data_IF_867774759706
#
_entry.id   IF_867774759706
#
_cell.length_a   1.000
_cell.length_b   1.000
_cell.length_c   1.000
_cell.angle_alpha   90.00
_cell.angle_beta   90.00
_cell.angle_gamma   90.00
#
_symmetry.space_group_name_H-M   'P 1'
#
loop_
_entity.id
_entity.type
_entity.pdbx_description
1 polymer ?
#
# COMPACT_ATOMS: atom_id res chain seq x y z
N UNK A 1 -34.51 18.48 59.63
CA UNK A 1 -33.65 17.83 59.01
C UNK A 1 -33.38 17.06 58.20
N UNK A 2 -34.62 16.32 57.94
CA UNK A 2 -35.14 15.35 56.63
C UNK A 2 -35.44 15.98 55.45
N UNK A 3 -35.55 17.07 54.87
CA UNK A 3 -35.54 17.71 53.68
C UNK A 3 -34.23 18.30 53.04
N UNK A 4 -33.39 18.43 53.86
CA UNK A 4 -32.02 18.88 53.40
C UNK A 4 -30.90 17.27 52.55
N UNK A 5 -31.26 16.24 53.87
CA UNK A 5 -31.21 14.98 53.04
C UNK A 5 -31.40 14.05 51.83
N UNK A 6 -32.83 14.42 51.74
CA UNK A 6 -33.35 14.07 50.66
C UNK A 6 -33.07 15.08 49.21
N UNK A 7 -32.89 16.31 49.43
CA UNK A 7 -31.83 16.87 48.56
C UNK A 7 -30.94 17.08 47.94
N UNK A 8 -29.65 16.56 48.93
CA UNK A 8 -28.59 15.72 48.82
C UNK A 8 -28.63 15.03 47.92
N UNK A 9 -29.56 13.84 48.41
CA UNK A 9 -29.63 12.15 47.83
C UNK A 9 -29.58 13.04 46.45
N UNK A 10 -31.04 13.52 45.84
CA UNK A 10 -31.31 13.75 44.68
C UNK A 10 -30.38 14.21 43.42
N UNK A 11 -29.82 15.17 44.26
CA UNK A 11 -28.30 15.70 43.46
C UNK A 11 -27.55 15.25 42.93
N UNK A 12 -26.94 14.17 44.01
CA UNK A 12 -25.95 13.13 43.95
C UNK A 12 -26.54 12.43 42.74
N UNK A 13 -27.75 11.85 43.07
CA UNK A 13 -28.66 10.73 41.60
C UNK A 13 -28.51 11.21 40.67
N UNK A 14 -28.70 12.62 40.51
CA UNK A 14 -28.76 13.69 39.05
C UNK A 14 -27.07 14.35 38.48
N UNK A 15 -26.36 13.94 39.82
CA UNK A 15 -24.76 13.74 38.92
C UNK A 15 -24.31 12.84 38.51
N UNK A 16 -24.93 11.83 39.40
CA UNK A 16 -24.01 10.41 38.65
C UNK A 16 -24.62 9.96 37.24
N UNK A 17 -26.29 10.44 37.27
CA UNK A 17 -26.58 9.83 35.87
C UNK A 17 -26.19 11.10 34.96
N UNK A 18 -25.55 12.09 35.20
CA UNK A 18 -25.12 13.13 34.03
C UNK A 18 -23.81 12.62 33.75
N UNK A 19 -23.24 12.01 34.37
CA UNK A 19 -21.49 11.44 34.51
C UNK A 19 -22.05 10.33 33.49
N UNK A 20 -22.85 9.26 33.84
CA UNK A 20 -23.15 8.12 33.18
C UNK A 20 -23.34 8.55 31.64
N UNK A 21 -24.46 9.60 31.53
CA UNK A 21 -24.82 10.06 29.88
C UNK A 21 -23.46 10.54 29.30
N UNK A 22 -22.71 11.35 29.35
CA UNK A 22 -21.54 12.19 28.86
C UNK A 22 -20.53 10.79 28.69
N UNK A 23 -20.48 10.08 28.99
CA UNK A 23 -19.81 8.53 29.42
C UNK A 23 -19.98 7.56 27.74
N UNK A 24 -21.11 8.01 27.29
CA UNK A 24 -21.48 7.23 26.34
C UNK A 24 -21.66 8.33 24.48
N UNK A 25 -20.58 8.92 24.94
CA UNK A 25 -20.48 9.91 23.79
C UNK A 25 -18.76 9.68 23.69
N UNK A 26 -19.26 9.06 22.39
CA UNK A 26 -17.51 8.43 21.28
C UNK A 26 -17.02 9.63 20.86
N UNK A 27 -17.50 11.14 20.87
CA UNK A 27 -16.78 12.20 20.26
C UNK A 27 -16.10 12.72 21.21
N UNK A 28 -16.23 12.03 22.87
CA UNK A 28 -15.37 12.93 24.03
C UNK A 28 -14.44 13.70 23.94
N UNK A 29 -14.06 14.01 24.79
CA UNK A 29 -12.92 15.72 25.44
C UNK A 29 -11.70 14.82 24.76
N UNK A 30 -11.05 15.09 23.67
CA UNK A 30 -9.96 15.12 22.71
C UNK A 30 -8.62 15.46 23.44
N UNK A 31 -7.78 15.25 24.67
CA UNK A 31 -6.91 15.89 25.25
C UNK A 31 -5.85 16.67 23.97
N UNK A 32 -6.35 16.66 22.63
CA UNK A 32 -5.43 17.57 21.61
C UNK A 32 -6.15 18.75 22.02
N UNK A 33 -5.88 19.85 22.58
CA UNK A 33 -5.95 21.24 22.81
C UNK A 33 -6.25 21.69 20.90
N UNK A 34 -5.33 21.22 19.93
CA UNK A 34 -5.69 21.81 18.54
C UNK A 34 -6.96 22.23 18.66
N UNK A 35 -7.94 21.43 19.01
CA UNK A 35 -9.56 21.36 18.52
C UNK A 35 -10.16 22.66 19.21
N UNK A 36 -9.18 23.78 20.04
CA UNK A 36 -9.87 24.85 21.08
C UNK A 36 -9.65 26.14 20.11
N UNK A 37 -8.72 26.06 19.28
CA UNK A 37 -7.99 27.32 18.43
C UNK A 37 -9.06 27.08 17.39
N UNK A 38 -9.23 29.32 17.07
CA UNK A 38 -9.66 28.96 15.91
C UNK A 38 -9.43 28.92 14.61
N UNK A 39 -8.44 28.29 14.34
CA UNK A 39 -7.60 28.29 13.06
C UNK A 39 -7.37 27.11 11.99
N UNK A 40 -8.37 25.92 12.27
CA UNK A 40 -8.58 25.13 11.73
C UNK A 40 -7.48 23.98 11.61
N UNK A 41 -6.65 24.18 12.94
CA UNK A 41 -5.96 22.62 12.57
C UNK A 41 -6.31 21.48 13.60
N UNK A 42 -7.92 21.33 13.39
CA UNK A 42 -8.47 20.48 14.23
C UNK A 42 -8.50 19.20 13.08
N UNK A 43 -7.60 18.09 13.27
CA UNK A 43 -7.09 17.10 12.48
C UNK A 43 -8.08 16.01 12.82
N UNK A 44 -9.30 16.00 13.69
CA UNK A 44 -9.63 14.46 14.10
C UNK A 44 -10.55 14.08 13.61
N UNK A 45 -11.21 14.72 11.96
CA UNK A 45 -11.95 14.14 11.21
C UNK A 45 -10.46 13.68 9.93
N UNK A 46 -9.81 13.78 9.70
CA UNK A 46 -8.45 13.47 8.66
C UNK A 46 -8.34 11.71 9.19
N UNK A 47 -8.07 12.00 10.44
CA UNK A 47 -7.42 10.83 11.17
C UNK A 47 -8.51 9.75 11.26
N UNK A 48 -9.38 10.07 11.11
CA UNK A 48 -10.88 9.13 11.16
C UNK A 48 -10.74 8.07 9.89
N UNK A 49 -10.69 9.49 9.01
CA UNK A 49 -10.89 8.99 7.43
C UNK A 49 -9.47 8.59 6.89
N UNK A 50 -8.25 8.05 7.58
CA UNK A 50 -7.35 7.75 7.53
C UNK A 50 -7.36 6.47 7.79
N UNK A 51 -8.28 5.95 8.69
CA UNK A 51 -8.18 4.50 9.28
C UNK A 51 -9.59 3.86 8.10
N UNK A 52 -10.28 4.37 7.17
CA UNK A 52 -10.86 3.72 6.28
C UNK A 52 -9.79 2.50 6.03
N UNK A 53 -10.69 1.01 5.41
CA UNK A 53 -10.39 -0.04 5.75
C UNK A 53 -8.92 -0.30 4.51
N UNK A 54 -7.77 -0.38 5.34
CA UNK A 54 -6.35 -0.66 5.12
C UNK A 54 -6.85 -1.91 3.96
N UNK A 55 -6.22 -1.61 2.65
CA UNK A 55 -6.14 -3.06 1.45
C UNK A 55 -5.40 -3.93 2.06
N UNK A 56 -5.50 -5.44 1.67
CA UNK A 56 -4.48 -6.23 1.84
C UNK A 56 -3.79 -6.61 1.50
N UNK A 57 -2.25 -6.64 2.07
CA UNK A 57 -1.08 -6.56 1.41
C UNK A 57 -0.74 -7.90 0.57
N UNK A 58 -0.47 -8.29 -0.84
CA UNK A 58 0.08 -9.04 -1.53
C UNK A 58 0.91 -9.93 -0.98
N UNK A 59 1.35 -11.18 -2.05
CA UNK A 59 2.12 -11.95 -1.67
C UNK A 59 3.33 -11.53 -1.01
N UNK A 60 3.60 -10.31 -1.51
CA UNK A 60 5.14 -9.74 -1.13
C UNK A 60 4.80 -8.54 -0.30
N UNK A 61 3.98 -8.71 0.55
CA UNK A 61 3.64 -7.79 1.73
C UNK A 61 3.42 -6.35 1.23
N UNK A 62 2.72 -6.03 -0.15
CA UNK A 62 2.72 -4.80 -0.58
C UNK A 62 1.08 -4.56 -1.01
N UNK A 63 1.46 -3.22 -0.95
CA UNK A 63 -0.35 -2.55 -0.25
C UNK A 63 -0.34 -1.73 -1.22
N UNK A 64 -1.28 -1.10 -1.93
CA UNK A 64 -1.38 -0.74 -2.69
C UNK A 64 -2.75 0.71 -2.87
N UNK A 65 -2.03 1.87 -2.60
CA UNK A 65 -3.16 2.99 -2.53
C UNK A 65 -3.22 3.72 -3.98
N UNK A 66 -4.07 4.37 -4.31
CA UNK A 66 -4.44 5.03 -5.33
C UNK A 66 -3.23 6.11 -5.90
N UNK A 67 -2.55 6.16 -5.45
CA UNK A 67 -1.36 7.56 -5.53
C UNK A 67 -0.29 6.83 -5.19
N UNK A 68 0.20 6.46 -4.03
CA UNK A 68 1.20 5.48 -3.45
C UNK A 68 0.89 4.20 -3.08
N UNK A 69 2.46 3.63 -2.81
CA UNK A 69 2.24 2.09 -2.36
C UNK A 69 3.32 1.88 -1.18
N UNK A 70 3.08 0.82 0.11
CA UNK A 70 3.98 0.81 0.88
C UNK A 70 4.53 -1.19 1.20
N UNK A 71 5.00 -1.42 1.74
CA UNK A 71 5.46 -2.41 2.14
C UNK A 71 5.72 -2.68 3.29
N UNK A 72 5.08 -3.98 3.73
CA UNK A 72 4.76 -4.91 5.25
C UNK A 72 6.29 -5.55 5.26
N UNK A 73 6.66 -5.18 6.42
CA UNK A 73 8.52 -6.10 6.81
C UNK A 73 7.37 -7.33 7.57
N UNK A 74 8.44 -8.62 7.13
CA UNK A 74 8.48 -9.62 7.55
C UNK A 74 8.78 -9.93 9.47
N UNK A 75 8.30 -10.61 10.35
CA UNK A 75 9.15 -10.39 11.64
C UNK A 75 11.00 -10.53 11.40
N UNK A 76 11.79 -9.82 12.16
CA UNK A 76 13.24 -9.71 11.81
C UNK A 76 13.98 -9.49 10.48
N UNK A 77 13.03 -8.84 9.44
CA UNK A 77 13.42 -8.71 8.40
C UNK A 77 13.83 -7.15 8.28
N UNK A 78 15.48 -6.64 7.63
CA UNK A 78 16.30 -5.56 7.49
C UNK A 78 15.49 -5.53 6.30
N UNK A 79 15.97 -3.67 6.35
CA UNK A 79 15.53 -2.80 5.02
C UNK A 79 16.15 -3.53 3.92
N UNK A 80 17.04 -3.92 3.71
CA UNK A 80 18.19 -4.50 2.76
C UNK A 80 17.24 -5.52 1.93
N UNK A 81 16.74 -6.76 3.38
CA UNK A 81 16.13 -8.31 2.51
C UNK A 81 14.42 -7.49 2.54
N UNK A 82 13.82 -6.53 2.78
CA UNK A 82 12.91 -6.03 2.35
C UNK A 82 12.93 -5.85 0.78
N UNK A 83 14.16 -5.20 0.91
CA UNK A 83 14.50 -4.79 -0.69
C UNK A 83 14.31 -5.28 -1.76
N UNK A 84 15.10 -6.23 -1.74
CA UNK A 84 15.89 -7.49 -2.10
C UNK A 84 14.20 -8.15 -2.82
N UNK A 85 13.16 -8.53 -1.70
CA UNK A 85 12.17 -9.55 -1.86
C UNK A 85 11.44 -9.14 -2.81
N UNK A 86 11.06 -7.48 -2.92
CA UNK A 86 10.48 -6.66 -3.73
C UNK A 86 10.98 -6.23 -5.42
N UNK A 87 12.37 -6.37 -5.47
CA UNK A 87 12.82 -6.14 -6.20
C UNK A 87 13.11 -4.39 -6.41
N UNK A 88 14.03 -3.95 -5.58
CA UNK A 88 13.76 -2.43 -5.46
C UNK A 88 15.28 -2.06 -5.05
N UNK A 89 16.00 -0.83 -5.34
CA UNK A 89 17.43 -0.70 -4.46
C UNK A 89 17.31 -0.40 -3.09
N UNK A 90 17.83 -1.03 -2.34
CA UNK A 90 18.01 -1.32 -0.84
C UNK A 90 18.94 0.16 -0.53
N UNK A 91 19.55 0.85 -1.06
CA UNK A 91 19.79 2.00 -0.94
C UNK A 91 18.44 3.41 -0.55
N UNK A 92 17.79 3.29 -1.67
CA UNK A 92 16.69 4.23 -2.05
C UNK A 92 15.88 3.46 -1.22
N UNK A 93 15.53 2.66 -0.98
CA UNK A 93 14.63 2.54 0.25
C UNK A 93 15.02 2.89 1.46
N UNK A 94 16.02 2.38 2.22
CA UNK A 94 16.52 2.95 3.11
C UNK A 94 16.67 4.22 3.26
N UNK A 95 17.16 5.39 2.40
CA UNK A 95 16.87 6.55 2.45
C UNK A 95 16.20 7.10 1.93
N UNK A 96 15.07 6.60 1.67
CA UNK A 96 13.26 7.22 1.61
C UNK A 96 12.84 7.60 2.94
N UNK A 97 13.09 6.16 3.17
CA UNK A 97 12.44 5.78 4.91
C UNK A 97 13.20 6.00 6.12
N UNK A 98 14.26 7.29 5.76
CA UNK A 98 15.12 7.51 6.70
C UNK A 98 15.49 6.15 7.94
N UNK A 99 15.78 5.51 7.22
CA UNK A 99 16.34 4.48 7.83
C UNK A 99 17.63 3.59 7.49
N UNK A 100 18.55 3.02 8.32
CA UNK A 100 19.97 2.41 7.70
C UNK A 100 19.60 0.89 7.12
N UNK A 101 20.19 0.55 6.13
CA UNK A 101 19.92 -0.85 5.31
C UNK A 101 19.89 -1.77 5.90
N UNK A 102 20.88 -1.86 7.16
CA UNK A 102 20.73 -3.19 8.05
C UNK A 102 20.05 -3.04 9.25
N UNK A 103 19.01 -1.94 9.81
CA UNK A 103 18.47 -2.15 10.35
C UNK A 103 17.17 -3.12 11.01
N UNK A 104 17.28 -3.77 11.61
CA UNK A 104 16.03 -4.95 11.80
C UNK A 104 14.96 -4.02 11.88
N UNK A 105 13.60 -5.00 11.59
CA UNK A 105 12.30 -4.20 11.24
C UNK A 105 11.49 -4.69 12.38
N UNK A 106 10.62 -4.45 13.41
CA UNK A 106 9.53 -5.24 13.67
C UNK A 106 8.34 -5.65 12.56
N UNK A 107 7.73 -6.88 13.34
CA UNK A 107 6.86 -7.29 12.76
C UNK A 107 5.73 -6.15 12.39
N UNK A 108 5.12 -6.80 11.36
CA UNK A 108 4.32 -5.65 10.40
C UNK A 108 4.72 -4.14 10.31
N UNK A 109 6.30 -3.63 9.99
CA UNK A 109 6.75 -2.49 10.18
C UNK A 109 6.38 -2.14 8.63
N UNK A 110 5.89 -0.88 8.50
CA UNK A 110 5.77 -0.24 6.94
C UNK A 110 6.23 0.76 6.61
N UNK A 111 6.99 0.41 5.79
CA UNK A 111 7.85 1.25 4.37
C UNK A 111 7.12 1.65 3.52
N UNK A 112 7.80 3.08 3.38
CA UNK A 112 6.75 3.66 2.12
C UNK A 112 7.93 3.10 0.70
N UNK A 113 6.97 3.05 -0.48
CA UNK A 113 8.19 2.90 -1.39
C UNK A 113 8.57 4.32 -2.03
N UNK A 114 9.80 4.28 -2.64
CA UNK A 114 9.74 5.74 -3.65
C UNK A 114 9.44 5.38 -5.30
N UNK A 115 9.09 4.64 -5.37
CA UNK A 115 8.34 4.10 -6.70
C UNK A 115 7.48 2.70 -6.71
N UNK A 116 7.15 3.04 -7.91
CA UNK A 116 5.52 2.01 -7.58
C UNK A 116 6.61 0.58 -8.72
N UNK A 117 6.05 -0.27 -7.95
CA UNK A 117 6.62 -1.69 -8.06
C UNK A 117 5.18 -1.96 -8.77
N UNK A 118 5.57 -2.83 -9.68
CA UNK A 118 4.62 -3.59 -10.65
C UNK A 118 3.88 -4.98 -10.03
N UNK A 119 2.72 -4.80 -9.96
CA UNK A 119 1.61 -6.04 -9.52
C UNK A 119 2.11 -7.43 -9.64
N UNK A 120 2.73 -7.96 -9.20
CA UNK A 120 2.99 -9.30 -9.40
C UNK A 120 1.38 -10.47 -9.53
N UNK A 121 1.39 -11.61 -9.95
CA UNK A 121 0.31 -12.38 -10.11
C UNK A 121 -0.28 -12.33 -8.70
N UNK A 122 -1.56 -11.48 -8.61
CA UNK A 122 -2.14 -11.82 -7.51
C UNK A 122 -2.86 -13.54 -7.33
N UNK A 123 -2.50 -13.97 -6.13
CA UNK A 123 -3.21 -15.27 -5.90
C UNK A 123 -4.81 -15.35 -5.48
N UNK A 124 -4.85 -13.93 -5.17
CA UNK A 124 -6.41 -14.04 -5.06
C UNK A 124 -7.36 -12.77 -5.54
N UNK A 125 -7.71 -13.02 -6.35
CA UNK A 125 -9.06 -12.45 -7.71
C UNK A 125 -9.79 -11.47 -6.92
N UNK A 126 -9.66 -10.09 -7.39
CA UNK A 126 -10.36 -9.16 -7.30
C UNK A 126 -10.43 -8.43 -7.80
N UNK A 127 -9.92 -8.16 -9.31
CA UNK A 127 -9.94 -7.15 -9.97
C UNK A 127 -10.76 -5.54 -9.75
N UNK A 128 -10.18 -4.45 -9.10
CA UNK A 128 -10.75 -3.16 -9.35
C UNK A 128 -10.73 -2.72 -11.16
N UNK A 129 -11.92 -2.39 -11.00
CA UNK A 129 -11.76 -1.89 -12.62
C UNK A 129 -11.32 -0.11 -12.62
N UNK A 130 -9.61 -0.27 -12.93
CA UNK A 130 -9.49 1.11 -13.29
C UNK A 130 -9.36 1.72 -14.65
N UNK A 131 -10.01 2.34 -15.04
CA UNK A 131 -9.61 2.71 -17.14
C UNK A 131 -8.57 3.69 -16.75
N UNK A 132 -7.55 2.89 -17.39
CA UNK A 132 -6.21 3.28 -18.20
C UNK A 132 -6.04 2.69 -19.32
N UNK A 133 -6.02 3.33 -20.08
CA UNK A 133 -6.27 3.03 -21.73
C UNK A 133 -4.55 2.18 -21.52
N UNK A 134 -3.33 2.33 -20.96
CA UNK A 134 -2.17 1.77 -20.64
C UNK A 134 -1.93 0.57 -19.86
N UNK A 135 -2.75 0.34 -19.14
CA UNK A 135 -3.61 -1.14 -18.30
C UNK A 135 -3.23 -1.61 -19.54
N UNK A 136 -2.25 -2.55 -19.82
CA UNK A 136 -2.69 -3.93 -20.10
C UNK A 136 -3.70 -5.12 -19.55
N UNK A 137 -4.68 -4.98 -19.75
CA UNK A 137 -5.54 -6.01 -19.28
C UNK A 137 -4.59 -7.31 -18.81
N UNK A 138 -4.50 -7.68 -17.81
CA UNK A 138 -3.83 -8.42 -17.05
C UNK A 138 -5.49 -10.05 -16.95
N UNK A 139 -6.49 -9.66 -18.19
CA UNK A 139 -7.16 -10.77 -18.65
C UNK A 139 -5.88 -11.76 -19.60
N UNK A 140 -5.24 -12.71 -18.40
CA UNK A 140 -5.01 -13.88 -19.06
C UNK A 140 -3.56 -13.44 -20.33
N UNK A 141 -2.11 -13.36 -19.87
CA UNK A 141 -1.49 -13.26 -20.98
C UNK A 141 -1.08 -14.55 -21.79
N UNK A 142 -1.91 -15.16 -22.58
CA UNK A 142 -1.27 -16.28 -23.21
C UNK A 142 -0.16 -16.02 -23.48
N UNK A 143 0.74 -16.86 -22.30
CA UNK A 143 2.68 -16.95 -22.87
C UNK A 143 2.54 -17.62 -24.02
N UNK A 144 1.81 -18.35 -24.69
CA UNK A 144 2.19 -19.20 -25.89
C UNK A 144 1.55 -18.78 -26.97
N UNK A 145 0.86 -17.90 -26.89
CA UNK A 145 0.27 -16.54 -27.83
C UNK A 145 1.02 -15.36 -28.20
N UNK A 146 1.97 -14.91 -27.32
CA UNK A 146 2.58 -13.51 -27.33
C UNK A 146 4.42 -14.39 -27.39
N UNK A 147 4.55 -15.54 -27.10
CA UNK A 147 5.94 -15.96 -27.30
C UNK A 147 6.12 -16.61 -29.23
N UNK A 148 4.47 -17.06 -29.47
CA UNK A 148 4.18 -17.07 -30.93
C UNK A 148 4.50 -15.76 -31.84
N UNK A 149 3.61 -15.04 -31.48
CA UNK A 149 3.84 -13.75 -31.89
C UNK A 149 5.50 -13.13 -32.06
N UNK A 150 6.05 -12.94 -30.88
CA UNK A 150 7.18 -12.30 -30.76
C UNK A 150 8.62 -13.09 -31.74
N UNK A 151 8.15 -14.66 -31.26
CA UNK A 151 9.17 -15.28 -32.42
C UNK A 151 9.12 -15.15 -34.40
N UNK A 152 7.79 -14.88 -34.87
CA UNK A 152 7.32 -15.05 -35.92
C UNK A 152 7.81 -13.59 -36.18
N UNK A 153 7.40 -12.48 -35.27
CA UNK A 153 8.26 -11.18 -35.60
C UNK A 153 9.76 -10.97 -35.65
N UNK A 154 10.25 -11.88 -35.08
CA UNK A 154 11.87 -12.12 -35.17
C UNK A 154 12.53 -12.53 -36.40
N UNK A 155 11.81 -13.64 -36.60
CA UNK A 155 12.13 -14.17 -38.11
C UNK A 155 11.69 -13.60 -39.04
N UNK A 156 10.42 -12.74 -39.44
CA UNK A 156 10.51 -12.06 -40.63
C UNK A 156 11.91 -11.15 -41.00
N UNK A 157 13.16 -10.91 -40.39
CA UNK A 157 14.13 -10.12 -40.52
C UNK A 157 15.39 -10.62 -40.85
N UNK A 158 14.98 -11.87 -41.23
CA UNK A 158 15.94 -13.11 -42.24
C UNK A 158 15.64 -13.19 -43.37
N UNK A 159 15.94 -12.06 -44.57
CA UNK A 159 16.15 -12.40 -45.90
C UNK A 159 17.55 -13.19 -45.97
N UNK A 160 17.82 -14.77 -46.44
CA UNK A 160 18.62 -15.06 -47.16
C UNK A 160 19.47 -14.16 -47.69
N UNK A 161 20.59 -13.66 -47.72
CA UNK A 161 20.96 -12.67 -49.06
C UNK A 161 21.44 -13.68 -50.24
N UNK A 162 21.00 -14.32 -51.46
CA UNK A 162 21.17 -14.86 -52.38
C UNK A 162 22.65 -14.67 -52.91
N UNK A 163 23.21 -15.92 -51.95
CA UNK A 163 24.58 -15.88 -52.95
C UNK A 163 24.77 -16.43 -54.64
N UNK A 164 24.96 -15.34 -55.42
CA UNK A 164 25.36 -15.80 -56.63
C UNK A 164 26.36 -16.81 -56.75
N UNK A 165 26.55 -17.68 -57.48
CA UNK A 165 27.39 -18.83 -57.56
C UNK A 165 28.54 -18.07 -58.72
N UNK A 166 30.08 -18.14 -57.79
CA UNK A 166 30.90 -18.16 -58.78
C UNK A 166 31.39 -19.59 -60.10
N UNK A 167 31.53 -18.72 -61.33
CA UNK A 167 31.83 -20.39 -62.35
C UNK A 167 33.27 -20.89 -61.60
N UNK A 168 33.49 -22.13 -61.65
CA UNK A 168 34.26 -22.83 -61.88
C UNK A 168 35.19 -22.77 -62.80
N UNK A 169 36.52 -22.53 -62.88
CA UNK A 169 37.91 -22.83 -63.17
C UNK A 169 37.98 -24.10 -63.68
N UNK A 170 38.27 -24.61 -64.53
CA UNK A 170 38.68 -26.12 -64.62
C UNK A 170 40.44 -26.09 -64.87
N UNK A 171 40.69 -26.68 -64.52
CA UNK A 171 42.63 -27.39 -64.65
C UNK A 171 42.63 -28.58 -64.45
#
# INVERSE_FOLDING_TARGET
>A
MVSRISRVRLILVAGVAATTLAACDNQGFDMDMRRFGKGGLDTTDAARQAVQDRPQPDSRGIITYPNYQVVVANRDETVTAVAQRIGVDPGALARYNAVAPNTVLNAGAVLALPTRVAAGPTANGTAGVGTNPSALTAGTIDITSLANNAINKSQGSAQPASATPSPAATA
#
